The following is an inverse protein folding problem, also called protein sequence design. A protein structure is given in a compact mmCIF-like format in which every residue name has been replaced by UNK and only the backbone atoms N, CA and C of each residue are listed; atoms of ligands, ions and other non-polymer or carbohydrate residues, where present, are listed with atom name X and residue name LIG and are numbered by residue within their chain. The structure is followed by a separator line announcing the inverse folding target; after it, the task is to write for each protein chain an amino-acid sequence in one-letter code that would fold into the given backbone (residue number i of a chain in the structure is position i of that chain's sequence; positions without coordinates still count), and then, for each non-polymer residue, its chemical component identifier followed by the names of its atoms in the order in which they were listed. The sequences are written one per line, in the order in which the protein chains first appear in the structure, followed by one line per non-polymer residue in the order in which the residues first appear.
data_IF_850377564031
#
_entry.id   IF_850377564031
#
_cell.length_a   1.000
_cell.length_b   1.000
_cell.length_c   1.000
_cell.angle_alpha   90.00
_cell.angle_beta   90.00
_cell.angle_gamma   90.00
#
_symmetry.space_group_name_H-M   'P 1'
#
loop_
_entity.id
_entity.type
_entity.pdbx_description
1 polymer ?
#
# COMPACT_ATOMS: atom_id res chain seq x y z
N UNK A 1 -51.84 14.14 24.77
CA UNK A 1 -50.60 14.92 24.54
C UNK A 1 -50.50 15.01 22.94
N UNK A 2 -50.34 16.14 22.47
CA UNK A 2 -50.59 16.15 20.87
C UNK A 2 -49.26 15.35 19.90
N UNK A 3 -50.28 14.94 19.16
CA UNK A 3 -49.50 13.86 18.46
C UNK A 3 -48.20 14.44 17.66
N UNK A 4 -47.99 15.75 17.09
CA UNK A 4 -47.03 16.13 16.26
C UNK A 4 -45.93 16.36 18.04
N UNK A 5 -46.49 16.70 18.85
CA UNK A 5 -45.04 16.38 20.26
C UNK A 5 -44.38 15.04 20.22
N UNK A 6 -45.22 13.74 20.09
CA UNK A 6 -44.86 12.41 20.69
C UNK A 6 -44.00 12.35 19.13
N UNK A 7 -44.14 12.93 17.46
CA UNK A 7 -43.88 12.87 16.66
C UNK A 7 -42.06 13.34 16.54
N UNK A 8 -42.02 14.33 17.53
CA UNK A 8 -40.33 15.22 17.43
C UNK A 8 -39.67 14.14 18.72
N UNK A 9 -40.44 14.03 19.79
CA UNK A 9 -39.79 13.05 20.58
C UNK A 9 -39.03 12.28 20.18
N UNK A 10 -39.67 11.14 19.17
CA UNK A 10 -38.89 10.08 18.55
C UNK A 10 -38.15 10.18 17.60
N UNK A 11 -38.11 11.64 16.81
CA UNK A 11 -36.84 12.09 16.28
C UNK A 11 -36.14 12.04 16.30
N UNK A 12 -36.04 13.14 17.51
CA UNK A 12 -35.07 13.74 18.49
C UNK A 12 -34.38 12.54 18.98
N UNK A 13 -34.97 11.09 19.58
CA UNK A 13 -34.46 9.60 20.33
C UNK A 13 -33.08 9.31 19.09
N UNK A 14 -33.86 9.33 18.00
CA UNK A 14 -33.46 8.49 16.91
C UNK A 14 -32.49 9.30 16.15
N UNK A 15 -32.27 11.07 16.27
CA UNK A 15 -31.12 11.16 16.09
C UNK A 15 -29.83 11.82 16.98
N UNK A 16 -30.32 11.34 18.47
CA UNK A 16 -29.47 11.32 19.66
C UNK A 16 -29.03 9.77 19.48
N UNK A 17 -29.90 8.51 19.64
CA UNK A 17 -28.75 7.30 19.51
C UNK A 17 -28.02 7.31 17.91
N UNK A 18 -28.26 8.26 17.05
CA UNK A 18 -27.15 7.73 15.76
C UNK A 18 -26.21 8.50 16.25
N UNK A 19 -26.13 9.98 16.37
CA UNK A 19 -24.85 10.74 17.40
C UNK A 19 -24.05 9.86 18.60
N UNK A 20 -24.90 8.87 19.16
CA UNK A 20 -23.69 8.49 20.10
C UNK A 20 -23.37 7.40 19.69
N UNK A 21 -23.90 6.23 19.04
CA UNK A 21 -23.08 4.94 18.26
C UNK A 21 -21.86 5.55 17.43
N UNK A 22 -21.70 7.01 16.71
CA UNK A 22 -21.01 7.69 16.11
C UNK A 22 -19.87 7.85 16.83
N UNK A 23 -20.03 8.65 17.85
CA UNK A 23 -19.03 9.24 18.96
C UNK A 23 -18.24 7.88 19.47
N UNK A 24 -19.10 6.95 19.70
CA UNK A 24 -18.54 5.40 20.40
C UNK A 24 -17.62 4.53 19.27
N UNK A 25 -18.21 4.78 18.48
CA UNK A 25 -16.96 4.12 16.99
C UNK A 25 -15.90 5.00 16.84
N UNK A 26 -16.51 6.33 17.06
CA UNK A 26 -15.12 7.22 16.87
C UNK A 26 -14.13 6.76 17.95
N UNK A 27 -14.52 7.29 19.56
CA UNK A 27 -13.76 6.87 20.85
C UNK A 27 -12.82 5.33 20.29
N UNK A 28 -13.56 4.56 20.03
CA UNK A 28 -13.13 2.95 19.67
C UNK A 28 -12.28 3.29 18.62
N UNK A 29 -12.30 3.62 17.59
CA UNK A 29 -11.18 3.78 16.73
C UNK A 29 -9.82 4.75 17.06
N UNK A 30 -9.98 5.38 18.32
CA UNK A 30 -9.09 6.56 19.13
C UNK A 30 -8.35 5.40 19.95
N UNK A 31 -9.25 4.76 20.52
CA UNK A 31 -8.54 3.69 21.53
C UNK A 31 -7.80 2.38 20.44
N UNK A 32 -8.36 2.33 19.62
CA UNK A 32 -7.74 0.95 18.86
C UNK A 32 -6.34 1.20 17.88
N UNK A 33 -6.41 2.59 17.84
CA UNK A 33 -5.04 3.31 17.17
C UNK A 33 -4.13 3.39 18.34
N UNK A 34 -4.46 4.15 19.78
CA UNK A 34 -3.36 3.71 20.86
C UNK A 34 -3.05 2.05 21.30
N UNK A 35 -3.84 1.01 21.67
CA UNK A 35 -3.72 -0.15 21.60
C UNK A 35 -2.83 -0.58 21.11
N UNK A 36 -3.48 -0.56 19.31
CA UNK A 36 -2.69 -1.56 18.18
C UNK A 36 -2.42 -0.53 17.75
N UNK A 37 -1.26 0.37 17.82
CA UNK A 37 -0.44 1.22 16.26
C UNK A 37 -0.18 0.31 15.05
N UNK A 38 0.07 -0.99 15.43
CA UNK A 38 0.71 -2.17 14.33
C UNK A 38 -0.74 -2.19 13.40
N UNK A 39 -2.09 -1.99 13.97
CA UNK A 39 -2.74 -2.28 12.96
C UNK A 39 -3.19 -1.02 12.06
N UNK A 40 -3.13 0.60 12.51
CA UNK A 40 -2.96 1.73 12.23
C UNK A 40 -1.95 2.25 11.48
N UNK A 41 -0.82 1.92 11.85
CA UNK A 41 0.06 2.09 11.15
C UNK A 41 -0.14 0.83 9.50
N UNK A 42 -0.96 1.79 8.83
CA UNK A 42 -0.70 1.35 7.26
C UNK A 42 0.34 2.07 7.15
N UNK A 43 1.62 1.48 7.62
CA UNK A 43 2.32 1.34 6.60
C UNK A 43 1.76 -0.08 5.52
N UNK A 44 0.78 0.88 4.75
CA UNK A 44 0.47 0.30 3.35
C UNK A 44 1.09 -0.87 2.74
N UNK A 45 1.03 -1.69 2.17
CA UNK A 45 1.07 -2.77 1.87
C UNK A 45 2.37 -2.55 1.09
N UNK A 46 3.33 -1.61 0.79
CA UNK A 46 4.66 -1.41 -0.03
C UNK A 46 5.53 -2.62 0.34
N UNK A 47 5.87 -3.55 -0.97
CA UNK A 47 7.06 -4.17 -1.53
C UNK A 47 8.11 -3.69 -0.76
N UNK A 48 8.09 -3.10 -0.09
CA UNK A 48 9.71 -3.10 0.31
C UNK A 48 10.12 -4.06 0.86
N UNK A 49 9.55 -4.98 1.27
CA UNK A 49 9.58 -6.00 2.20
C UNK A 49 9.96 -7.07 1.92
N UNK A 50 10.16 -7.26 0.31
CA UNK A 50 11.58 -8.63 -0.31
C UNK A 50 12.60 -7.67 0.13
N UNK A 51 12.83 -6.62 -0.10
CA UNK A 51 14.53 -6.26 -0.30
C UNK A 51 14.53 -5.09 -0.06
N UNK A 52 14.88 -4.46 1.26
CA UNK A 52 14.93 -3.18 1.72
C UNK A 52 16.61 -2.58 1.64
N UNK A 53 17.34 -3.58 1.56
CA UNK A 53 18.64 -2.99 0.91
C UNK A 53 19.38 -3.37 -0.39
N UNK A 54 18.20 -2.95 -1.25
CA UNK A 54 18.55 -3.12 -2.97
C UNK A 54 18.41 -1.71 -3.05
N UNK A 55 17.58 -0.25 -2.63
CA UNK A 55 17.40 0.66 -3.16
C UNK A 55 19.17 1.38 -3.37
N UNK A 56 19.41 1.71 -4.36
CA UNK A 56 20.64 2.60 -4.72
C UNK A 56 21.78 1.53 -5.27
N UNK A 57 21.35 0.24 -4.75
CA UNK A 57 22.81 -0.69 -5.31
C UNK A 57 22.66 -1.27 -7.03
N UNK A 58 23.83 -1.30 -7.35
CA UNK A 58 23.31 -1.54 -8.64
C UNK A 58 22.83 -3.26 -9.24
N UNK A 59 22.31 -3.58 -9.62
CA UNK A 59 21.82 -5.12 -10.11
C UNK A 59 21.60 -5.29 -11.85
N UNK A 60 21.58 -6.41 -12.06
CA UNK A 60 22.26 -7.45 -13.40
C UNK A 60 20.85 -7.66 -13.71
N UNK A 61 20.07 -7.17 -14.42
CA UNK A 61 18.69 -7.71 -14.20
C UNK A 61 18.20 -8.44 -15.95
N UNK A 62 17.98 -9.89 -15.56
CA UNK A 62 17.47 -10.73 -16.51
C UNK A 62 15.99 -11.00 -16.92
N UNK A 63 15.95 -10.70 -18.08
CA UNK A 63 14.49 -10.97 -18.94
C UNK A 63 14.19 -11.78 -19.01
N UNK A 64 13.19 -12.70 -18.90
CA UNK A 64 12.62 -13.72 -19.84
C UNK A 64 13.26 -13.81 -21.15
N UNK A 65 12.65 -13.10 -22.02
CA UNK A 65 13.63 -12.86 -23.28
C UNK A 65 15.05 -13.35 -23.57
N UNK A 66 15.82 -13.47 -22.60
CA UNK A 66 17.01 -13.60 -22.40
C UNK A 66 18.16 -12.20 -22.46
N UNK A 67 17.36 -11.30 -22.49
CA UNK A 67 18.15 -10.06 -22.55
C UNK A 67 18.95 -9.85 -21.18
N UNK A 68 19.98 -9.18 -21.14
CA UNK A 68 20.46 -8.71 -19.65
C UNK A 68 21.00 -7.30 -19.33
N UNK A 69 20.12 -6.63 -18.37
CA UNK A 69 20.62 -5.20 -18.53
C UNK A 69 21.85 -5.36 -17.66
N UNK A 70 22.68 -4.99 -17.30
CA UNK A 70 23.36 -4.64 -16.44
C UNK A 70 23.39 -3.39 -15.81
N UNK A 71 24.53 -3.14 -14.78
CA UNK A 71 24.76 -1.85 -13.92
C UNK A 71 23.18 -0.55 -14.07
N UNK A 72 22.45 -1.54 -13.37
CA UNK A 72 20.93 -1.29 -13.34
C UNK A 72 20.45 -0.94 -11.74
N UNK A 73 20.70 0.55 -11.93
CA UNK A 73 20.58 0.82 -10.02
C UNK A 73 18.97 0.88 -9.55
N UNK A 74 18.90 0.04 -8.92
CA UNK A 74 17.13 0.00 -8.10
C UNK A 74 17.13 1.21 -7.70
N UNK A 75 15.70 1.72 -7.71
CA UNK A 75 15.39 2.48 -7.52
C UNK A 75 13.66 1.87 -6.08
N UNK A 76 12.65 1.70 -7.40
CA UNK A 76 11.51 1.45 -6.18
C UNK A 76 11.08 0.15 -6.88
N UNK A 77 10.00 -0.28 -6.10
CA UNK A 77 8.93 -1.31 -6.49
C UNK A 77 7.60 -0.28 -6.50
N UNK A 78 7.36 -0.58 -7.62
CA UNK A 78 5.28 0.06 -7.36
C UNK A 78 4.94 -1.59 -7.75
N UNK A 79 3.49 -1.17 -7.09
CA UNK A 79 2.25 -2.24 -6.95
C UNK A 79 1.20 -1.09 -7.87
N UNK A 80 0.97 -1.97 -8.89
CA UNK A 80 -0.33 -1.44 -9.44
C UNK A 80 -1.15 -2.78 -9.37
N UNK A 81 -2.67 -2.18 -8.77
CA UNK A 81 -3.38 -2.60 -8.29
C UNK A 81 -5.07 -2.00 -7.95
N UNK A 82 -6.35 -1.76 -8.86
CA UNK A 82 -7.04 -1.56 -8.40
C UNK A 82 -8.13 -2.23 -7.12
N UNK A 83 -7.99 -0.84 -6.36
CA UNK A 83 -8.42 -1.59 -4.68
C UNK A 83 -8.28 -2.14 -4.17
N UNK A 84 -9.23 -2.14 -2.70
CA UNK A 84 -8.44 -3.29 -1.71
C UNK A 84 -9.04 -4.84 -2.13
N UNK A 85 -9.20 -5.13 -3.16
CA UNK A 85 -9.77 -6.41 -3.80
C UNK A 85 -8.90 -7.12 -5.17
N UNK A 86 -8.34 -6.13 -5.44
CA UNK A 86 -7.86 -6.64 -6.51
C UNK A 86 -6.49 -7.85 -6.17
N UNK A 87 -7.12 -9.33 -6.96
CA UNK A 87 -6.27 -10.67 -6.82
C UNK A 87 -4.91 -11.01 -7.63
N UNK A 88 -5.23 -10.23 -8.67
CA UNK A 88 -3.60 -10.03 -9.33
C UNK A 88 -3.11 -8.60 -8.78
N UNK A 89 -1.98 -8.39 -8.36
CA UNK A 89 -0.93 -6.88 -8.20
C UNK A 89 0.02 -7.35 -9.22
N UNK A 90 0.01 -6.77 -10.05
CA UNK A 90 1.37 -6.39 -11.20
C UNK A 90 2.15 -5.36 -10.41
N UNK A 91 3.25 -5.93 -10.17
CA UNK A 91 4.53 -5.64 -9.64
C UNK A 91 5.40 -5.10 -10.71
N UNK A 92 5.69 -3.58 -10.55
CA UNK A 92 6.59 -3.22 -11.44
C UNK A 92 8.06 -2.55 -10.15
N UNK A 93 9.19 -2.83 -11.08
CA UNK A 93 10.30 -2.43 -10.85
C UNK A 93 10.83 -1.29 -11.45
N UNK A 94 11.19 -0.23 -10.66
CA UNK A 94 12.19 0.91 -11.54
C UNK A 94 13.16 1.09 -11.25
N UNK A 95 14.02 0.67 -12.27
CA UNK A 95 15.69 1.17 -12.52
C UNK A 95 16.29 2.30 -13.20
N UNK A 96 17.16 2.99 -13.01
CA UNK A 96 17.99 3.34 -14.15
C UNK A 96 19.47 2.88 -14.34
N UNK A 97 19.24 2.88 -15.24
CA UNK A 97 19.94 2.41 -16.40
C UNK A 97 21.59 2.87 -16.61
N UNK A 98 22.55 2.48 -17.12
CA UNK A 98 24.05 3.28 -17.12
C UNK A 98 23.67 4.78 -17.57
N UNK A 99 23.13 4.63 -18.60
CA UNK A 99 22.23 5.59 -19.41
C UNK A 99 21.58 6.66 -18.51
N UNK A 100 21.48 6.72 -17.34
CA UNK A 100 20.45 7.35 -16.71
C UNK A 100 19.30 7.81 -17.16
N UNK A 101 18.76 6.62 -17.65
CA UNK A 101 17.50 6.56 -18.57
C UNK A 101 16.57 5.45 -17.07
N UNK A 102 15.52 5.95 -16.90
CA UNK A 102 14.13 5.34 -15.93
C UNK A 102 14.02 4.46 -16.65
N UNK A 103 13.76 3.14 -16.27
CA UNK A 103 13.24 1.93 -16.89
C UNK A 103 11.94 1.24 -15.97
N UNK A 104 10.99 1.02 -16.20
CA UNK A 104 9.96 0.15 -15.93
C UNK A 104 10.16 -1.32 -15.96
N UNK A 105 10.18 -2.33 -15.06
CA UNK A 105 10.28 -3.89 -15.38
C UNK A 105 9.03 -4.50 -14.87
N UNK A 106 8.00 -5.04 -15.25
CA UNK A 106 7.20 -5.81 -14.24
C UNK A 106 7.52 -7.29 -14.48
N UNK A 107 7.15 -7.36 -13.12
CA UNK A 107 7.55 -9.05 -12.51
C UNK A 107 7.16 -10.14 -13.66
N UNK A 108 6.08 -9.72 -14.52
CA UNK A 108 5.76 -10.78 -15.72
C UNK A 108 7.02 -11.01 -16.88
N UNK A 109 7.66 -10.06 -16.84
CA UNK A 109 8.93 -9.95 -17.92
C UNK A 109 10.60 -10.21 -17.41
N UNK A 110 10.56 -9.73 -16.15
CA UNK A 110 11.74 -10.40 -15.10
C UNK A 110 11.75 -12.04 -15.07
N UNK A 111 12.78 -12.35 -15.58
CA UNK A 111 13.52 -13.55 -15.27
C UNK A 111 14.33 -13.80 -13.50
N UNK A 112 15.51 -12.71 -13.61
CA UNK A 112 16.02 -12.84 -12.14
C UNK A 112 16.66 -11.20 -12.05
N UNK A 113 16.64 -10.92 -10.83
CA UNK A 113 17.80 -9.70 -10.14
C UNK A 113 19.03 -10.17 -9.57
N UNK A 114 19.78 -9.43 -9.95
CA UNK A 114 21.30 -10.54 -9.19
C UNK A 114 21.48 -9.24 -8.87
N UNK A 115 21.98 -8.43 -7.74
CA UNK A 115 23.13 -7.72 -6.98
C UNK A 115 24.42 -8.30 -7.06
N UNK A 116 25.50 -6.98 -7.11
CA UNK A 116 26.85 -7.22 -6.56
C UNK A 116 27.04 -7.51 -5.12
N UNK A 117 27.19 -8.41 -4.70
CA UNK A 117 27.36 -8.59 -3.16
C UNK A 117 28.82 -7.97 -2.86
N UNK A 118 29.53 -7.33 -3.64
CA UNK A 118 31.05 -7.02 -2.85
C UNK A 118 31.03 -5.78 -2.66
N UNK A 119 29.74 -5.34 -2.29
CA UNK A 119 29.54 -3.39 -1.46
C UNK A 119 28.89 -3.72 -0.26
#
# INVERSE_FOLDING_TARGET
MDLTLQFLLVISAFIGAIIIVKVFFTFWRILEKRLHPEKFDKRTARPEFSFPNLKGKKATVTLKNGEQLQDCEYQFTHLFGDGEFAFVQIIYFEFITANKRRIFLSNADILKIETDADR
#
